data_IF_435657277251
#
_entry.id   IF_435657277251
#
_cell.length_a   1.000
_cell.length_b   1.000
_cell.length_c   1.000
_cell.angle_alpha   90.00
_cell.angle_beta   90.00
_cell.angle_gamma   90.00
#
_symmetry.space_group_name_H-M   'P 1'
#
loop_
_entity.id
_entity.type
_entity.pdbx_description
1 polymer ?
#
# COMPACT_ATOMS: atom_id res chain seq x y z
N UNK A 1 29.69 7.90 -11.90
CA UNK A 1 28.54 6.92 -12.03
C UNK A 1 27.45 7.23 -11.82
N UNK A 2 26.30 7.56 -13.13
CA UNK A 2 24.70 7.87 -12.33
C UNK A 2 23.96 6.46 -11.77
N UNK A 3 23.51 6.50 -10.69
CA UNK A 3 22.61 5.17 -10.29
C UNK A 3 21.57 5.54 -10.28
N UNK A 4 20.51 6.49 -10.84
CA UNK A 4 19.57 7.17 -11.41
C UNK A 4 18.91 7.20 -12.34
N UNK A 5 17.86 6.56 -12.87
CA UNK A 5 17.71 6.80 -14.12
C UNK A 5 16.93 8.19 -14.36
N UNK A 6 16.90 9.17 -15.25
CA UNK A 6 16.26 10.42 -15.79
C UNK A 6 15.03 10.22 -15.51
N UNK A 7 14.19 9.29 -14.76
CA UNK A 7 12.72 8.89 -14.91
C UNK A 7 11.94 10.12 -13.95
N UNK A 8 11.00 10.55 -14.25
CA UNK A 8 9.94 11.43 -14.05
C UNK A 8 8.96 10.72 -13.53
N UNK A 9 8.34 10.34 -12.08
CA UNK A 9 7.46 9.80 -12.05
C UNK A 9 6.15 10.69 -11.78
N UNK A 10 5.25 10.62 -12.77
CA UNK A 10 3.97 10.79 -12.84
C UNK A 10 3.33 11.06 -10.99
N UNK A 11 2.64 11.85 -10.69
CA UNK A 11 1.82 11.40 -9.59
C UNK A 11 -0.02 10.67 -10.07
N UNK A 12 -0.23 9.41 -9.33
CA UNK A 12 -1.27 9.03 -9.62
C UNK A 12 -2.46 10.36 -9.76
N UNK A 13 -3.16 10.23 -10.58
CA UNK A 13 -4.62 10.67 -11.03
C UNK A 13 -5.52 10.52 -9.80
N UNK A 14 -5.59 9.40 -8.71
CA UNK A 14 -5.96 9.51 -7.32
C UNK A 14 -5.37 9.06 -6.38
N UNK A 15 -5.55 9.79 -5.12
CA UNK A 15 -4.72 9.44 -4.05
C UNK A 15 -5.88 9.34 -2.96
N UNK A 16 -5.36 7.97 -2.14
CA UNK A 16 -6.30 7.71 -0.84
C UNK A 16 -6.44 9.14 0.06
N UNK A 17 -7.65 8.93 0.40
CA UNK A 17 -7.62 9.50 1.43
C UNK A 17 -8.75 9.03 2.81
N UNK A 18 -9.24 9.66 4.40
CA UNK A 18 -8.84 9.11 5.54
C UNK A 18 -10.51 8.12 5.42
N UNK A 19 -11.50 8.66 3.71
CA UNK A 19 -12.56 8.36 4.09
C UNK A 19 -12.61 7.20 3.08
N UNK A 20 -11.66 6.89 2.44
CA UNK A 20 -11.55 5.66 1.91
C UNK A 20 -11.35 4.10 2.47
N UNK A 21 -12.36 3.47 2.13
CA UNK A 21 -11.65 1.78 2.85
C UNK A 21 -10.79 1.05 2.05
N UNK A 22 -10.42 1.13 2.11
CA UNK A 22 -8.96 -0.27 1.69
C UNK A 22 -9.01 -1.40 2.12
N UNK A 23 -8.76 -2.42 1.12
CA UNK A 23 -8.84 -3.57 1.21
C UNK A 23 -7.10 -4.03 0.52
N UNK A 24 -6.89 -4.88 1.49
CA UNK A 24 -5.18 -5.18 1.45
C UNK A 24 -4.88 -6.81 1.35
N UNK A 25 -4.80 -7.37 0.37
CA UNK A 25 -4.39 -8.70 0.53
C UNK A 25 -3.43 -8.54 -0.79
N UNK A 26 -2.35 -9.40 -0.36
CA UNK A 26 -0.64 -9.92 -0.89
C UNK A 26 0.21 -10.71 -0.04
N UNK A 27 1.44 -10.30 -0.73
CA UNK A 27 2.41 -10.95 0.08
C UNK A 27 2.88 -10.24 1.73
N UNK A 28 3.65 -10.73 2.40
CA UNK A 28 3.90 -10.04 3.93
C UNK A 28 4.29 -9.19 3.60
N UNK A 29 4.67 -7.78 2.34
CA UNK A 29 4.73 -6.52 2.12
C UNK A 29 3.26 -5.79 2.69
N UNK A 30 2.58 -6.41 2.15
CA UNK A 30 0.95 -5.82 2.35
C UNK A 30 0.63 -5.58 3.61
N UNK A 31 1.25 -6.70 4.36
CA UNK A 31 0.75 -7.06 5.79
C UNK A 31 1.71 -5.36 6.69
N UNK A 32 2.74 -5.51 6.18
CA UNK A 32 3.67 -4.33 6.90
C UNK A 32 2.53 -2.41 6.30
N UNK A 33 2.19 -2.49 5.11
CA UNK A 33 2.20 -1.72 4.61
C UNK A 33 0.76 -1.34 5.11
N UNK A 34 -0.36 -2.34 5.39
CA UNK A 34 -1.48 -2.42 6.39
C UNK A 34 -1.18 -2.35 7.69
N UNK A 35 -0.13 -2.43 8.43
CA UNK A 35 -0.26 -2.11 9.80
C UNK A 35 0.29 -0.44 9.70
N UNK A 36 1.08 0.04 8.70
CA UNK A 36 1.64 1.58 9.15
C UNK A 36 0.58 2.11 8.64
N UNK A 37 -0.41 1.89 7.39
CA UNK A 37 -2.03 2.57 7.24
C UNK A 37 -3.05 2.66 8.59
N UNK A 38 -3.13 1.51 9.12
CA UNK A 38 -4.22 1.24 10.37
C UNK A 38 -3.17 2.35 11.27
N UNK A 39 -2.00 2.21 12.13
CA UNK A 39 -1.37 3.18 13.04
C UNK A 39 -1.31 4.69 12.56
N UNK A 40 -1.74 4.97 11.34
CA UNK A 40 -1.90 5.93 10.72
C UNK A 40 -3.30 6.35 10.76
N UNK A 41 -4.53 5.60 11.16
CA UNK A 41 -5.67 5.73 11.42
C UNK A 41 -6.71 5.96 10.14
N UNK A 42 -5.97 5.13 8.67
CA UNK A 42 -6.87 4.90 7.60
C UNK A 42 -7.81 3.51 7.80
N UNK A 43 -8.95 3.92 7.13
CA UNK A 43 -10.15 2.25 7.69
C UNK A 43 -9.47 1.70 6.30
N UNK A 44 -8.67 0.36 7.01
CA UNK A 44 -8.20 -0.77 6.10
C UNK A 44 -8.75 -2.34 7.07
N UNK A 45 -8.96 -3.20 5.71
CA UNK A 45 -9.09 -4.26 5.91
C UNK A 45 -8.16 -4.68 5.22
N UNK A 46 -7.63 -5.75 6.26
CA UNK A 46 -6.38 -6.67 5.37
C UNK A 46 -7.01 -7.62 5.33
N UNK A 47 -6.48 -9.26 4.86
CA UNK A 47 -7.32 -10.30 4.21
C UNK A 47 -7.12 -11.10 5.50
N UNK A 48 -7.93 -12.05 5.46
CA UNK A 48 -7.74 -12.36 7.33
C UNK A 48 -7.24 -13.87 6.64
N UNK A 49 -7.00 -14.19 5.65
CA UNK A 49 -6.55 -15.66 4.94
C UNK A 49 -4.43 -15.25 4.94
N UNK A 50 -4.12 -14.09 5.00
CA UNK A 50 -2.84 -14.00 5.06
C UNK A 50 -1.92 -13.48 4.36
N UNK A 51 -0.70 -14.55 3.68
CA UNK A 51 0.03 -14.11 2.79
C UNK A 51 -0.68 -14.90 1.44
N UNK A 52 -1.08 -14.23 0.31
CA UNK A 52 -1.40 -14.89 -0.60
C UNK A 52 0.06 -15.57 -1.35
N UNK A 53 0.43 -16.71 -1.47
CA UNK A 53 1.64 -16.92 -2.54
C UNK A 53 0.83 -17.84 -4.11
N UNK A 54 1.57 -17.26 -5.18
CA UNK A 54 0.65 -17.43 -6.36
C UNK A 54 1.68 -17.66 -7.62
#
# INVERSE_FOLDING_TARGET
MQWHLPISIKSPARKIAYQDKILLAGSCFTEHIGKGLSDLKFDVLQNPHGILFG
#
